data_IF_824480943930
#
_entry.id   IF_824480943930
#
_cell.length_a   1.000
_cell.length_b   1.000
_cell.length_c   1.000
_cell.angle_alpha   90.00
_cell.angle_beta   90.00
_cell.angle_gamma   90.00
#
_symmetry.space_group_name_H-M   'P 1'
#
loop_
_entity.id
_entity.type
_entity.pdbx_description
1 polymer ?
#
# COMPACT_ATOMS: atom_id res chain seq x y z
N UNK A 1 -22.34 6.61 -13.78
CA UNK A 1 -21.42 5.50 -14.16
C UNK A 1 -19.98 5.54 -13.08
N UNK A 2 -19.58 6.51 -12.07
CA UNK A 2 -18.82 6.85 -11.72
C UNK A 2 -18.52 5.79 -9.91
N UNK A 3 -19.68 5.46 -9.60
CA UNK A 3 -19.69 4.48 -8.11
C UNK A 3 -19.36 3.31 -8.15
N UNK A 4 -20.06 2.69 -9.43
CA UNK A 4 -19.23 1.17 -9.26
C UNK A 4 -17.76 1.20 -9.53
N UNK A 5 -17.46 1.97 -10.23
CA UNK A 5 -15.70 1.71 -10.02
C UNK A 5 -15.14 2.63 -8.98
N UNK A 6 -15.59 3.28 -8.45
CA UNK A 6 -14.58 4.12 -7.31
C UNK A 6 -15.23 2.61 -5.92
N UNK A 7 -16.07 1.91 -5.95
CA UNK A 7 -16.59 0.92 -5.23
C UNK A 7 -15.64 -0.13 -5.67
N UNK A 8 -15.26 -0.34 -6.83
CA UNK A 8 -14.30 -1.70 -6.73
C UNK A 8 -13.09 -1.34 -6.63
N UNK A 9 -12.42 -0.07 -6.94
CA UNK A 9 -11.39 0.48 -5.97
C UNK A 9 -11.26 0.28 -4.82
N UNK A 10 -11.90 0.94 -4.00
CA UNK A 10 -12.09 0.96 -2.81
C UNK A 10 -12.02 -0.64 -2.19
N UNK A 11 -12.48 -1.83 -3.16
CA UNK A 11 -12.62 -3.12 -2.74
C UNK A 11 -11.00 -3.74 -2.88
N UNK A 12 -10.32 -3.49 -4.06
CA UNK A 12 -9.33 -3.41 -4.43
C UNK A 12 -7.64 -3.18 -3.72
N UNK A 13 -8.08 -1.99 -3.03
CA UNK A 13 -7.46 -1.07 -2.54
C UNK A 13 -7.51 -1.52 -0.98
N UNK A 14 -8.84 -2.42 -0.46
CA UNK A 14 -8.58 -3.45 0.70
C UNK A 14 -8.20 -4.87 0.84
N UNK A 15 -8.01 -5.32 -0.93
CA UNK A 15 -7.34 -6.28 -0.87
C UNK A 15 -5.71 -6.81 -0.69
N UNK A 16 -5.23 -5.16 -1.35
CA UNK A 16 -3.65 -4.87 -1.71
C UNK A 16 -3.51 -4.82 0.11
N UNK A 17 -4.25 -3.80 0.95
CA UNK A 17 -4.05 -4.03 2.32
C UNK A 17 -3.73 -4.75 2.81
N UNK A 18 -4.54 -5.77 2.77
CA UNK A 18 -4.35 -7.11 3.48
C UNK A 18 -3.14 -7.84 2.94
N UNK A 19 -2.67 -7.91 1.85
CA UNK A 19 -2.08 -8.20 1.44
C UNK A 19 -0.36 -7.79 2.23
N UNK A 20 -0.30 -6.67 2.21
CA UNK A 20 0.83 -6.25 3.16
C UNK A 20 0.59 -6.23 4.87
N UNK A 21 -0.17 -7.12 5.19
CA UNK A 21 -0.06 -7.20 6.68
C UNK A 21 -0.22 -8.91 6.15
N UNK A 22 -0.20 -9.45 5.34
CA UNK A 22 -0.08 -10.75 5.63
C UNK A 22 1.89 -11.11 5.27
N UNK A 23 2.46 -10.01 4.09
CA UNK A 23 3.79 -9.72 3.99
C UNK A 23 4.52 -9.25 5.29
N UNK A 24 3.91 -8.22 5.92
CA UNK A 24 4.37 -8.04 6.84
C UNK A 24 4.66 -9.04 8.16
N UNK A 25 3.70 -9.67 8.60
CA UNK A 25 3.58 -10.60 9.48
C UNK A 25 4.28 -12.22 8.81
N UNK A 26 4.87 -12.47 8.10
CA UNK A 26 5.82 -13.52 7.17
C UNK A 26 7.10 -12.60 7.40
N UNK A 27 7.67 -11.48 7.07
CA UNK A 27 8.53 -10.70 7.24
C UNK A 27 9.16 -10.69 8.99
N UNK A 28 8.13 -10.57 9.88
CA UNK A 28 7.84 -10.52 10.83
C UNK A 28 9.02 -12.27 11.69
N UNK A 29 8.08 -12.60 10.79
CA UNK A 29 8.81 -14.54 10.87
C UNK A 29 10.24 -14.77 10.12
N UNK A 30 10.39 -13.88 9.88
CA UNK A 30 12.04 -14.16 8.92
C UNK A 30 12.10 -14.56 7.79
N UNK A 31 11.04 -14.16 6.91
CA UNK A 31 10.63 -14.41 5.31
C UNK A 31 10.68 -13.21 4.53
N UNK A 32 12.30 -12.60 3.96
CA UNK A 32 12.35 -11.73 3.38
C UNK A 32 12.59 -11.79 1.93
N UNK A 33 11.59 -12.43 1.54
CA UNK A 33 11.99 -12.84 -0.34
C UNK A 33 11.52 -11.41 -1.00
N UNK A 34 10.95 -10.47 -0.55
CA UNK A 34 10.25 -9.21 -1.29
C UNK A 34 12.26 -8.48 -1.22
N UNK A 35 12.22 -8.07 -2.19
CA UNK A 35 13.06 -6.66 -2.81
C UNK A 35 13.04 -5.21 -1.98
N UNK A 36 13.85 -4.66 -1.13
CA UNK A 36 13.57 -3.59 -0.13
C UNK A 36 13.26 -2.42 -1.80
N UNK A 37 13.77 -2.32 -2.79
CA UNK A 37 13.83 -1.54 -3.67
C UNK A 37 12.45 -1.68 -4.30
N UNK A 38 11.40 -2.53 -4.37
CA UNK A 38 10.35 -2.92 -5.25
C UNK A 38 9.14 -2.26 -4.20
N UNK A 39 9.41 -2.39 -2.90
CA UNK A 39 8.31 -1.69 -2.11
C UNK A 39 8.71 -0.35 -2.06
N UNK A 40 9.98 0.36 -2.35
CA UNK A 40 10.27 1.61 -2.26
C UNK A 40 9.62 2.63 -3.78
N UNK A 41 9.42 1.33 -4.58
CA UNK A 41 8.84 2.02 -5.87
C UNK A 41 7.57 1.84 -5.61
N UNK A 42 6.76 0.82 -5.02
CA UNK A 42 5.17 0.88 -4.79
C UNK A 42 4.67 1.76 -4.38
N UNK A 43 5.76 2.31 -3.09
CA UNK A 43 5.13 3.21 -2.09
C UNK A 43 5.16 4.37 -2.95
N UNK A 44 6.20 5.28 -4.22
CA UNK A 44 6.58 6.20 -4.59
C UNK A 44 5.11 6.64 -5.81
N UNK A 45 4.57 4.99 -6.20
CA UNK A 45 3.49 5.15 -7.20
C UNK A 45 2.36 5.32 -6.40
N UNK A 46 2.27 4.75 -5.05
CA UNK A 46 0.64 5.38 -3.86
C UNK A 46 0.78 6.53 -4.22
N UNK A 47 2.35 6.93 -3.71
CA UNK A 47 2.35 8.69 -2.62
C UNK A 47 1.81 9.53 -4.00
N UNK A 48 2.12 8.72 -5.67
CA UNK A 48 1.24 9.91 -6.53
C UNK A 48 -0.14 9.74 -6.74
N UNK A 49 -1.00 8.47 -6.33
CA UNK A 49 -1.68 8.05 -6.24
C UNK A 49 -2.78 9.29 -5.19
N UNK A 50 -1.70 9.17 -3.75
CA UNK A 50 -2.45 10.01 -3.12
C UNK A 50 -2.78 11.27 -3.53
N UNK A 51 -1.97 11.91 -3.64
CA UNK A 51 -1.86 13.56 -4.68
C UNK A 51 -2.83 13.40 -5.28
N UNK A 52 -3.08 12.59 -7.03
CA UNK A 52 -4.37 12.62 -7.48
C UNK A 52 -5.43 12.81 -7.07
N UNK A 53 -5.50 11.83 -6.16
CA UNK A 53 -6.70 11.27 -5.27
C UNK A 53 -7.29 13.11 -4.65
N UNK A 54 -6.56 13.53 -3.68
CA UNK A 54 -6.83 14.68 -3.43
C UNK A 54 -7.36 15.65 -4.49
N UNK A 55 -6.52 16.22 -5.42
CA UNK A 55 -6.56 17.14 -6.73
C UNK A 55 -7.97 16.91 -7.88
N UNK A 56 -8.26 15.43 -7.38
CA UNK A 56 -9.58 15.23 -8.02
C UNK A 56 -10.88 14.77 -7.43
N UNK A 57 -10.99 15.38 -5.65
CA UNK A 57 -11.68 15.32 -5.09
C UNK A 57 -12.36 13.85 -4.66
N UNK A 58 -11.34 12.95 -4.64
CA UNK A 58 -11.24 11.13 -4.34
C UNK A 58 -10.74 11.04 -3.01
N UNK A 59 -10.92 12.03 -2.16
CA UNK A 59 -10.49 11.79 -0.93
C UNK A 59 -10.50 10.33 0.08
N UNK A 60 -11.51 9.70 -0.12
CA UNK A 60 -11.77 8.13 0.28
C UNK A 60 -10.70 7.36 -0.27
N UNK A 61 -10.70 7.82 -1.70
CA UNK A 61 -9.47 6.78 -2.34
C UNK A 61 -7.97 7.18 -1.98
N UNK A 62 -7.29 8.56 -1.43
CA UNK A 62 -6.79 8.66 -1.44
C UNK A 62 -6.35 8.59 0.23
N UNK A 63 -7.02 8.53 0.75
CA UNK A 63 -6.91 7.95 2.45
C UNK A 63 -6.48 6.79 2.54
N UNK A 64 -7.55 5.27 1.35
CA UNK A 64 -7.20 4.51 1.56
C UNK A 64 -5.52 4.25 1.17
N UNK A 65 -5.38 4.56 0.38
CA UNK A 65 -3.67 4.90 -0.57
C UNK A 65 -2.89 5.18 0.36
N UNK A 66 -3.15 5.83 1.34
CA UNK A 66 -1.98 6.33 2.73
C UNK A 66 -2.41 5.38 3.77
N UNK A 67 -3.34 4.58 3.48
CA UNK A 67 -3.05 3.69 5.01
C UNK A 67 -2.64 2.61 4.11
N UNK A 68 -2.66 1.71 3.14
CA UNK A 68 -1.59 1.08 1.71
C UNK A 68 -0.17 1.23 2.25
N UNK A 69 -0.03 2.61 2.01
CA UNK A 69 1.35 2.92 2.04
C UNK A 69 2.22 2.88 3.20
N UNK A 70 1.39 3.52 4.23
CA UNK A 70 2.02 2.83 5.84
C UNK A 70 2.19 1.41 5.77
N UNK A 71 1.09 0.58 5.63
CA UNK A 71 1.20 -0.92 5.69
C UNK A 71 2.68 -1.33 5.06
N UNK A 72 3.28 -1.20 3.85
CA UNK A 72 3.85 -1.42 2.66
C UNK A 72 4.98 -0.49 3.85
N UNK A 73 5.12 1.06 4.20
CA UNK A 73 6.21 1.47 5.14
C UNK A 73 6.66 0.41 6.52
N UNK A 74 5.75 -0.38 6.97
CA UNK A 74 5.91 -1.25 7.77
C UNK A 74 6.64 -2.63 7.44
N UNK A 75 6.28 -2.72 6.53
CA UNK A 75 7.17 -3.94 5.52
C UNK A 75 8.76 -3.61 5.41
N UNK A 76 8.47 -2.73 4.89
CA UNK A 76 10.00 -2.05 4.65
C UNK A 76 10.95 -1.91 5.75
N UNK A 77 10.61 -1.13 6.17
CA UNK A 77 11.22 -1.43 7.88
C UNK A 77 11.98 -2.81 8.37
N UNK A 78 11.01 -3.75 8.46
CA UNK A 78 11.40 -5.24 8.58
C UNK A 78 11.80 -5.75 7.66
N UNK A 79 11.95 -5.79 6.41
CA UNK A 79 12.76 -6.32 5.19
C UNK A 79 14.22 -5.82 5.37
N UNK A 80 14.34 -4.36 5.52
CA UNK A 80 15.68 -3.37 5.73
C UNK A 80 16.82 -3.68 6.36
N UNK A 81 15.64 -4.13 8.05
CA UNK A 81 17.00 -4.45 9.26
C UNK A 81 17.08 -5.59 9.53
N UNK A 82 18.09 -6.13 9.01
CA UNK A 82 18.78 -7.00 9.22
C UNK A 82 18.92 -7.62 10.87
N UNK A 83 18.19 -8.54 10.99
CA UNK A 83 18.93 -9.14 12.30
C UNK A 83 20.42 -10.01 12.12
#
# INVERSE_FOLDING_TARGET
MNYLIANMAVIGLAVITLGWLVQFYYAVAGHKEIKPAFILVYMLGVLLLIVDGYSNGLSKLAVMNLFSMFAAFFVLLKVSFKK
#
